data_IF_048282141368
#
_entry.id   IF_048282141368
#
_cell.length_a   1.000
_cell.length_b   1.000
_cell.length_c   1.000
_cell.angle_alpha   90.00
_cell.angle_beta   90.00
_cell.angle_gamma   90.00
#
_symmetry.space_group_name_H-M   'P 1'
#
loop_
_entity.id
_entity.type
_entity.pdbx_description
1 polymer ?
#
# COMPACT_ATOMS: atom_id res chain seq x y z
N UNK A 1 -8.43 -6.91 18.56
CA UNK A 1 -7.88 -5.33 18.47
C UNK A 1 -6.38 -5.40 18.67
N UNK A 2 -5.66 -5.79 17.61
CA UNK A 2 -4.19 -5.80 17.57
C UNK A 2 -3.73 -4.81 16.50
N UNK A 3 -2.78 -3.67 16.66
CA UNK A 3 -1.44 -3.16 16.41
C UNK A 3 -1.60 -2.69 14.76
N UNK A 4 -2.35 -1.55 15.09
CA UNK A 4 -2.20 -0.07 14.00
C UNK A 4 -0.37 0.40 14.78
N UNK A 5 0.31 -0.17 15.17
CA UNK A 5 1.02 0.37 16.13
C UNK A 5 2.53 -0.16 15.45
N UNK A 6 3.00 -1.03 14.74
CA UNK A 6 3.52 -1.55 14.67
C UNK A 6 4.93 -0.64 13.39
N UNK A 7 3.97 -0.41 12.46
CA UNK A 7 3.94 0.37 11.26
C UNK A 7 4.67 2.10 11.34
N UNK A 8 3.55 2.47 12.39
CA UNK A 8 3.56 4.13 13.08
C UNK A 8 4.82 3.84 13.91
N UNK A 9 5.47 2.80 14.69
CA UNK A 9 6.37 2.69 15.64
C UNK A 9 7.32 2.93 15.13
N UNK A 10 7.83 1.73 13.89
CA UNK A 10 9.13 1.91 13.26
C UNK A 10 9.22 3.14 12.21
N UNK A 11 8.42 3.68 11.64
CA UNK A 11 8.29 5.01 10.76
C UNK A 11 8.53 5.97 11.92
N UNK A 12 8.33 6.29 12.82
CA UNK A 12 8.27 7.16 13.91
C UNK A 12 10.01 7.26 14.22
N UNK A 13 10.68 6.00 14.90
CA UNK A 13 11.53 5.45 14.92
C UNK A 13 12.71 5.49 14.03
N UNK A 14 12.30 5.54 12.42
CA UNK A 14 12.87 5.40 11.27
C UNK A 14 13.49 7.32 10.17
N UNK A 15 11.76 7.66 10.91
CA UNK A 15 11.67 8.76 10.26
C UNK A 15 10.80 8.60 9.08
N UNK A 16 9.29 9.38 8.40
CA UNK A 16 8.87 9.19 7.88
C UNK A 16 9.16 9.64 6.57
N UNK A 17 9.71 9.21 5.80
CA UNK A 17 10.42 8.56 4.46
C UNK A 17 9.87 7.50 3.85
N UNK A 18 9.36 7.99 2.71
CA UNK A 18 9.00 7.04 1.72
C UNK A 18 9.71 5.77 1.24
N UNK A 19 11.02 5.90 1.10
CA UNK A 19 11.30 5.04 1.14
C UNK A 19 11.68 3.78 1.93
N UNK A 20 12.00 4.49 3.43
CA UNK A 20 11.18 3.52 4.45
C UNK A 20 10.36 2.64 4.47
N UNK A 21 9.14 3.21 4.37
CA UNK A 21 7.71 2.54 3.89
C UNK A 21 8.00 1.32 3.12
N UNK A 22 8.71 1.51 1.87
CA UNK A 22 9.01 0.35 1.54
C UNK A 22 9.33 -0.58 1.32
N UNK A 23 11.23 -0.15 2.49
CA UNK A 23 11.65 -1.11 2.94
C UNK A 23 10.98 -2.01 3.85
N UNK A 24 9.86 -1.34 5.07
CA UNK A 24 9.30 -1.98 6.05
C UNK A 24 8.42 -3.11 5.44
N UNK A 25 7.53 -2.98 4.67
CA UNK A 25 6.93 -3.42 4.08
C UNK A 25 7.27 -5.22 3.30
N UNK A 26 8.55 -4.89 3.02
CA UNK A 26 9.70 -6.10 3.25
C UNK A 26 9.80 -6.83 3.92
N UNK A 27 10.14 -6.50 5.18
CA UNK A 27 10.48 -6.59 6.48
C UNK A 27 9.31 -7.67 6.90
N UNK A 28 8.18 -7.01 6.97
CA UNK A 28 6.71 -7.16 7.40
C UNK A 28 6.45 -8.70 6.48
N UNK A 29 6.96 -8.69 5.25
CA UNK A 29 6.62 -9.87 4.29
C UNK A 29 7.11 -10.81 4.30
N UNK A 30 8.70 -10.64 4.81
CA UNK A 30 9.87 -11.43 5.14
C UNK A 30 9.52 -12.44 6.38
N UNK A 31 8.73 -11.53 7.29
CA UNK A 31 8.31 -12.09 8.87
C UNK A 31 6.75 -12.55 8.71
N UNK A 32 6.22 -12.85 7.64
CA UNK A 32 5.06 -12.78 7.78
C UNK A 32 3.58 -12.50 8.36
N UNK A 33 4.16 -11.19 8.78
CA UNK A 33 3.40 -10.09 9.21
C UNK A 33 2.23 -9.72 8.44
N UNK A 34 1.18 -10.04 8.88
CA UNK A 34 -0.54 -9.19 7.84
C UNK A 34 0.08 -7.83 7.78
N UNK A 35 -0.41 -7.61 6.62
CA UNK A 35 -0.95 -5.97 6.10
C UNK A 35 -2.51 -5.74 6.79
N UNK A 36 -2.74 -4.57 7.10
CA UNK A 36 -3.97 -4.14 7.88
C UNK A 36 -4.27 -3.03 6.56
N UNK A 37 -5.60 -1.97 6.60
CA UNK A 37 -5.66 -0.66 6.04
C UNK A 37 -4.92 -0.06 5.91
N UNK A 38 -4.55 0.70 6.91
CA UNK A 38 -3.65 1.57 7.22
C UNK A 38 -1.68 1.32 6.62
N UNK A 39 -1.96 0.01 6.73
CA UNK A 39 -0.45 0.20 5.95
C UNK A 39 -0.54 0.10 5.01
N UNK A 40 -1.57 -0.65 4.15
CA UNK A 40 -1.91 -0.03 2.45
C UNK A 40 -1.76 1.05 2.39
N UNK A 41 -2.49 2.05 2.78
CA UNK A 41 -2.71 3.52 2.37
C UNK A 41 -1.22 4.21 2.75
N UNK A 42 -0.65 3.82 3.79
CA UNK A 42 1.21 4.70 3.93
C UNK A 42 1.58 3.99 2.66
N UNK A 43 1.74 2.76 2.51
CA UNK A 43 2.69 1.88 1.12
C UNK A 43 2.17 2.44 0.29
N UNK A 44 0.90 2.90 -0.17
CA UNK A 44 0.30 3.89 -1.79
C UNK A 44 0.47 5.60 -1.37
N UNK A 45 0.75 5.77 -0.47
CA UNK A 45 1.23 7.31 -0.23
C UNK A 45 2.57 7.19 -0.55
N UNK A 46 3.62 5.95 0.07
CA UNK A 46 5.01 6.25 -0.63
C UNK A 46 5.24 5.59 -1.98
N UNK A 47 4.31 4.54 -2.47
CA UNK A 47 4.29 4.78 -3.64
C UNK A 47 3.88 6.21 -4.81
N UNK A 48 2.97 6.43 -4.27
CA UNK A 48 2.75 8.10 -5.05
C UNK A 48 3.49 8.63 -4.96
N UNK A 49 4.38 9.23 -4.20
CA UNK A 49 5.64 10.18 -3.23
C UNK A 49 7.06 9.79 -4.57
N UNK A 50 7.26 8.46 -4.60
CA UNK A 50 8.19 7.92 -4.87
C UNK A 50 8.03 7.36 -6.74
N UNK A 51 6.87 7.93 -7.17
CA UNK A 51 6.04 7.78 -8.45
C UNK A 51 6.16 6.39 -8.67
N UNK A 52 6.58 5.07 -8.09
CA UNK A 52 6.73 3.76 -8.11
C UNK A 52 5.55 2.81 -8.47
N UNK A 53 5.12 3.15 -9.48
CA UNK A 53 3.99 2.52 -10.60
C UNK A 53 4.01 1.19 -10.19
N UNK A 54 5.53 0.65 -10.73
CA UNK A 54 5.65 -1.10 -10.55
C UNK A 54 5.35 -1.75 -9.00
N UNK A 55 6.18 -1.23 -7.93
CA UNK A 55 5.65 -1.41 -6.69
C UNK A 55 3.95 -1.24 -6.04
N UNK A 56 2.99 -0.38 -6.49
CA UNK A 56 2.00 -0.13 -6.35
C UNK A 56 1.39 -0.73 -7.12
N UNK A 57 1.91 -1.83 -8.22
CA UNK A 57 0.82 -3.18 -9.10
C UNK A 57 1.30 -4.27 -8.19
N UNK A 58 2.64 -4.27 -7.50
CA UNK A 58 2.39 -5.45 -6.76
C UNK A 58 1.95 -5.54 -5.43
N UNK A 59 1.77 -4.29 -4.76
CA UNK A 59 0.59 -3.84 -3.89
C UNK A 59 -0.56 -4.58 -4.29
N UNK A 60 -1.32 -3.89 -5.16
CA UNK A 60 -2.45 -4.93 -5.68
C UNK A 60 -3.20 -6.25 -5.86
N UNK A 61 -1.95 -7.06 -6.07
CA UNK A 61 -1.71 -8.61 -6.03
C UNK A 61 -2.08 -8.92 -4.55
N UNK A 62 -0.73 -7.68 -3.94
CA UNK A 62 -1.00 -8.57 -2.41
C UNK A 62 -2.41 -7.84 -1.54
N UNK A 63 -2.77 -6.87 -2.09
CA UNK A 63 -4.66 -6.49 -1.63
C UNK A 63 -5.66 -7.29 -1.96
N UNK A 64 -5.48 -7.49 -3.16
CA UNK A 64 -6.63 -8.27 -3.46
C UNK A 64 -7.36 -8.88 -2.95
N UNK A 65 -6.55 -10.45 -2.03
CA UNK A 65 -6.98 -10.95 -1.36
C UNK A 65 -7.94 -9.93 0.22
N UNK A 66 -7.97 -9.35 0.44
CA UNK A 66 -8.13 -8.05 1.24
C UNK A 66 -9.20 -7.53 0.98
N UNK A 67 -9.10 -6.85 -0.72
CA UNK A 67 -10.03 -6.23 -0.95
C UNK A 67 -11.36 -5.63 -0.19
N UNK A 68 -11.96 -6.88 0.11
CA UNK A 68 -13.13 -6.76 1.27
C UNK A 68 -13.04 -6.42 2.20
N UNK A 69 -11.87 -6.07 2.48
CA UNK A 69 -11.42 -5.63 4.42
C UNK A 69 -10.98 -3.77 3.71
N UNK A 70 -10.82 -3.55 2.66
CA UNK A 70 -9.76 -2.49 2.77
C UNK A 70 -10.55 -1.39 2.13
N UNK A 71 -10.45 -0.19 2.90
CA UNK A 71 -11.23 1.17 3.31
C UNK A 71 -11.52 1.63 1.47
N UNK A 72 -12.78 2.37 1.28
CA UNK A 72 -13.14 3.14 -0.10
C UNK A 72 -11.56 4.02 0.31
N UNK A 73 -11.24 4.55 0.91
CA UNK A 73 -10.44 5.79 0.84
C UNK A 73 -9.04 5.14 -0.07
N UNK A 74 -8.43 3.86 0.88
CA UNK A 74 -7.58 3.18 0.14
C UNK A 74 -7.26 2.67 -1.25
N UNK A 75 -8.78 2.35 -1.47
CA UNK A 75 -8.81 1.79 -3.06
C UNK A 75 -8.96 3.08 -4.00
N UNK A 76 -9.77 4.52 -3.48
CA UNK A 76 -9.36 5.38 -4.34
C UNK A 76 -8.10 6.18 -4.52
N UNK A 77 -7.69 5.89 -3.38
CA UNK A 77 -5.80 6.39 -3.65
C UNK A 77 -5.30 5.81 -4.29
N UNK A 78 -5.30 4.43 -4.54
CA UNK A 78 -4.76 3.35 -5.58
C UNK A 78 -5.41 3.46 -6.70
N UNK A 79 -6.87 3.43 -7.08
CA UNK A 79 -7.29 4.38 -8.61
C UNK A 79 -6.49 5.60 -8.99
N UNK A 80 -6.33 6.33 -7.90
CA UNK A 80 -6.17 7.72 -8.57
C UNK A 80 -4.80 7.89 -8.65
N UNK A 81 -4.06 7.45 -8.46
CA UNK A 81 -2.93 7.49 -8.80
C UNK A 81 -2.44 6.10 -9.85
N UNK A 82 -3.02 4.94 -9.78
CA UNK A 82 -2.82 4.41 -10.95
C UNK A 82 -3.35 5.13 -12.54
N UNK A 83 -4.33 6.05 -12.29
CA UNK A 83 -5.16 6.76 -13.39
C UNK A 83 -3.67 7.49 -13.67
N UNK A 84 -3.15 8.75 -12.71
CA UNK A 84 -2.28 9.30 -12.59
C UNK A 84 -0.79 9.02 -13.46
N UNK A 85 -0.40 7.65 -13.40
CA UNK A 85 0.14 7.10 -13.68
C UNK A 85 -0.05 6.20 -15.09
N UNK A 86 -0.89 6.38 -15.99
CA UNK A 86 -1.30 6.07 -17.00
C UNK A 86 -1.96 4.55 -17.17
N UNK A 87 -1.68 4.02 -15.54
CA UNK A 87 -2.05 2.60 -15.54
C UNK A 87 -3.24 2.10 -15.74
N UNK A 88 -4.08 2.21 -16.77
CA UNK A 88 -5.86 2.89 -17.21
C UNK A 88 -6.19 0.90 -17.09
N UNK A 89 -4.99 0.05 -17.70
CA UNK A 89 -5.41 -1.64 -17.73
C UNK A 89 -5.39 -2.14 -16.49
N UNK A 90 -4.50 -1.39 -15.25
CA UNK A 90 -4.25 -2.31 -14.43
C UNK A 90 -5.68 -1.47 -13.27
N UNK A 91 -5.57 -0.62 -13.60
CA UNK A 91 -7.18 0.62 -12.59
C UNK A 91 -7.88 -0.54 -13.35
N UNK A 92 -8.50 -0.58 -14.47
CA UNK A 92 -10.21 -1.39 -14.57
C UNK A 92 -10.00 -2.80 -14.32
N UNK A 93 -8.80 -3.42 -13.96
CA UNK A 93 -8.86 -4.87 -13.23
C UNK A 93 -8.98 -4.68 -11.61
N UNK A 94 -8.33 -3.57 -11.35
CA UNK A 94 -8.93 -3.50 -9.65
C UNK A 94 -10.07 -2.86 -9.68
N UNK A 95 -11.16 -2.15 -10.68
CA UNK A 95 -12.59 -1.74 -10.56
C UNK A 95 -13.60 -3.46 -10.70
N UNK A 96 -13.20 -4.08 -11.56
CA UNK A 96 -13.65 -5.36 -11.96
C UNK A 96 -13.46 -6.56 -10.86
N UNK A 97 -13.13 -6.19 -9.54
CA UNK A 97 -12.64 -7.04 -8.44
C UNK A 97 -13.65 -6.40 -7.53
#
# INVERSE_FOLDING_TARGET
MESPSLLYFFLYCWGYQASNVLILTEIMKEKGIPFNDANFFEMLSACSILQNWRKATDLVNLMEPSFHLVSLGTINHLLQFLGKSGKTEIMIKVIGK
#
